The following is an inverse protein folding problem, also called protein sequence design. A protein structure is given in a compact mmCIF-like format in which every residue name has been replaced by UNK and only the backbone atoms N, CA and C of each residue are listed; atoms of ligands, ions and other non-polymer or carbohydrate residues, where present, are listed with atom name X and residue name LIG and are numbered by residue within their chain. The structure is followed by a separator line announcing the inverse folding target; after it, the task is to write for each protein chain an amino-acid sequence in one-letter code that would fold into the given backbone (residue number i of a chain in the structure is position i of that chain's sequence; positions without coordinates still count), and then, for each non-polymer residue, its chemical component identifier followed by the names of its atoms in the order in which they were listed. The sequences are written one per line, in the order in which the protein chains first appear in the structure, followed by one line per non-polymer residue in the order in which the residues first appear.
data_IF_686120566598
#
_entry.id   IF_686120566598
#
_cell.length_a   1.000
_cell.length_b   1.000
_cell.length_c   1.000
_cell.angle_alpha   90.00
_cell.angle_beta   90.00
_cell.angle_gamma   90.00
#
_symmetry.space_group_name_H-M   'P 1'
#
loop_
_entity.id
_entity.type
_entity.pdbx_description
1 polymer ?
#
# COMPACT_ATOMS: atom_id res chain seq x y z
N UNK A 1 -43.35 42.27 -58.73
CA UNK A 1 -44.20 42.34 -58.98
C UNK A 1 -44.77 41.00 -58.67
N UNK A 2 -45.24 40.63 -57.65
CA UNK A 2 -46.82 39.70 -58.01
C UNK A 2 -46.87 38.47 -58.71
N UNK A 3 -47.37 37.48 -58.41
CA UNK A 3 -48.68 36.93 -57.66
C UNK A 3 -48.30 35.49 -57.64
N UNK A 4 -48.82 34.28 -56.69
CA UNK A 4 -49.77 34.22 -56.21
C UNK A 4 -50.38 33.14 -57.28
N UNK A 5 -51.31 31.66 -56.06
CA UNK A 5 -52.21 30.90 -56.16
C UNK A 5 -51.49 29.30 -56.76
N UNK A 6 -51.77 28.34 -55.25
CA UNK A 6 -52.99 27.69 -54.99
C UNK A 6 -53.39 26.80 -55.41
N UNK A 7 -53.64 25.59 -55.49
CA UNK A 7 -54.96 24.42 -55.20
C UNK A 7 -53.56 22.70 -55.84
N UNK A 8 -54.29 22.11 -55.44
CA UNK A 8 -55.32 21.17 -54.53
C UNK A 8 -54.99 20.16 -55.09
N UNK A 9 -55.09 19.09 -54.47
CA UNK A 9 -55.71 17.35 -54.45
C UNK A 9 -55.88 16.09 -55.37
N UNK A 10 -55.48 15.09 -54.68
CA UNK A 10 -56.00 14.27 -55.10
C UNK A 10 -54.45 12.74 -54.71
N UNK A 11 -54.49 12.39 -53.67
CA UNK A 11 -54.73 10.86 -53.35
C UNK A 11 -54.55 9.25 -54.28
N UNK A 12 -53.89 9.07 -53.84
CA UNK A 12 -53.66 7.49 -54.34
C UNK A 12 -52.73 6.53 -53.14
N UNK A 13 -53.76 5.41 -52.61
CA UNK A 13 -53.17 4.32 -51.67
C UNK A 13 -52.10 3.36 -52.37
N UNK A 14 -50.63 3.46 -51.75
CA UNK A 14 -50.03 2.66 -51.89
C UNK A 14 -49.32 1.88 -50.78
N UNK A 15 -49.98 0.44 -50.66
CA UNK A 15 -49.47 -0.36 -49.12
C UNK A 15 -48.10 -0.43 -49.94
N UNK A 16 -47.34 0.20 -48.74
CA UNK A 16 -46.05 -0.77 -48.27
C UNK A 16 -45.58 -1.98 -47.30
N UNK A 17 -45.49 -2.83 -47.71
CA UNK A 17 -45.08 -4.14 -46.36
C UNK A 17 -43.49 -3.13 -45.75
N UNK A 18 -43.80 -3.24 -44.58
CA UNK A 18 -43.01 -3.30 -43.76
C UNK A 18 -42.07 -4.39 -43.24
N UNK A 19 -40.89 -4.38 -43.76
CA UNK A 19 -39.82 -5.37 -43.82
C UNK A 19 -38.89 -4.64 -42.59
N UNK A 20 -39.72 -5.43 -41.10
CA UNK A 20 -38.55 -5.15 -40.04
C UNK A 20 -37.28 -5.74 -40.24
N UNK A 21 -36.25 -4.60 -40.05
CA UNK A 21 -35.28 -4.96 -39.93
C UNK A 21 -34.59 -4.98 -38.26
N UNK A 22 -34.18 -6.21 -37.85
CA UNK A 22 -33.77 -6.02 -36.62
C UNK A 22 -32.76 -5.52 -36.30
N UNK A 23 -33.07 -4.58 -35.64
CA UNK A 23 -31.94 -3.51 -34.90
C UNK A 23 -31.31 -4.37 -33.91
N UNK A 24 -30.22 -4.65 -33.75
CA UNK A 24 -29.41 -5.06 -32.45
C UNK A 24 -29.20 -4.18 -31.68
N UNK A 25 -30.01 -4.29 -30.50
CA UNK A 25 -29.94 -3.31 -29.58
C UNK A 25 -28.21 -3.88 -29.15
N UNK A 26 -27.28 -3.49 -29.34
CA UNK A 26 -25.95 -3.26 -28.89
C UNK A 26 -26.75 -2.91 -27.19
N UNK A 27 -26.00 -3.87 -26.39
CA UNK A 27 -26.35 -3.73 -24.77
C UNK A 27 -25.00 -2.92 -24.76
N UNK A 28 -25.12 -1.65 -24.52
CA UNK A 28 -24.20 -0.69 -23.93
C UNK A 28 -24.23 -0.72 -22.13
N UNK A 29 -22.94 -2.32 -22.63
CA UNK A 29 -22.71 -2.06 -20.92
C UNK A 29 -22.49 -0.94 -20.23
N UNK A 30 -23.43 -0.65 -19.23
CA UNK A 30 -23.60 0.63 -18.13
C UNK A 30 -22.20 0.64 -17.93
N UNK A 31 -21.25 1.37 -17.85
CA UNK A 31 -20.21 1.88 -17.29
C UNK A 31 -20.40 2.16 -15.81
N UNK A 32 -20.80 1.39 -14.93
CA UNK A 32 -21.41 1.68 -13.38
C UNK A 32 -20.25 2.52 -12.88
N UNK A 33 -20.41 3.99 -12.39
CA UNK A 33 -19.74 4.80 -12.05
C UNK A 33 -18.06 3.98 -11.33
N UNK A 34 -17.41 4.40 -11.00
CA UNK A 34 -16.12 3.78 -10.00
C UNK A 34 -16.86 3.98 -8.54
N UNK A 35 -16.97 3.05 -7.80
CA UNK A 35 -17.69 3.20 -6.20
C UNK A 35 -16.59 3.04 -5.62
N UNK A 36 -16.77 3.53 -4.47
CA UNK A 36 -15.50 3.73 -3.19
C UNK A 36 -15.74 2.22 -2.18
N UNK A 37 -14.86 1.94 -2.04
CA UNK A 37 -14.47 0.77 -1.03
C UNK A 37 -14.86 1.32 0.65
N UNK A 38 -16.06 0.13 0.84
CA UNK A 38 -16.56 0.52 2.28
C UNK A 38 -16.13 -0.68 2.90
N UNK A 39 -16.47 -0.59 4.44
CA UNK A 39 -16.47 -1.90 5.40
C UNK A 39 -17.94 -1.82 5.41
N UNK A 40 -18.12 -3.59 5.57
CA UNK A 40 -19.01 -4.07 6.05
C UNK A 40 -19.26 -5.08 7.08
N UNK A 41 -19.14 -4.55 8.35
CA UNK A 41 -18.57 -6.07 9.57
C UNK A 41 -17.30 -6.20 8.82
N UNK A 42 -17.01 -7.57 8.75
CA UNK A 42 -15.65 -8.17 8.66
C UNK A 42 -15.47 -8.30 6.82
N UNK A 43 -15.86 -7.47 6.45
CA UNK A 43 -16.12 -7.64 4.48
C UNK A 43 -14.96 -5.79 4.25
N UNK A 44 -14.86 -6.25 3.16
CA UNK A 44 -14.55 -4.91 2.24
C UNK A 44 -15.35 -5.05 0.93
N UNK A 45 -16.40 -4.06 0.77
CA UNK A 45 -17.04 -4.05 -0.39
C UNK A 45 -17.09 -2.67 -1.58
N UNK A 46 -17.65 -3.11 -3.04
CA UNK A 46 -17.24 -2.42 -3.72
C UNK A 46 -18.78 -2.73 -4.11
N UNK A 47 -19.07 -1.59 -4.19
CA UNK A 47 -21.20 -1.70 -4.20
C UNK A 47 -21.70 -2.82 -3.30
N UNK A 48 -22.35 -3.85 -4.40
CA UNK A 48 -22.70 -4.39 -3.54
C UNK A 48 -21.60 -6.07 -3.71
N UNK A 49 -20.56 -6.17 -4.02
CA UNK A 49 -19.85 -7.27 -4.37
C UNK A 49 -19.15 -7.38 -2.90
N UNK A 50 -18.47 -8.08 -2.47
CA UNK A 50 -16.92 -8.26 -1.78
C UNK A 50 -15.93 -7.83 -2.25
N UNK A 51 -15.38 -6.88 -1.60
CA UNK A 51 -13.52 -6.41 -2.68
C UNK A 51 -12.44 -7.12 -1.81
N UNK A 52 -12.20 -7.66 -2.38
CA UNK A 52 -10.62 -8.69 -2.04
C UNK A 52 -9.26 -8.02 -2.58
N UNK A 53 -8.46 -8.14 -2.15
CA UNK A 53 -7.41 -7.42 -2.47
C UNK A 53 -6.39 -8.39 -3.04
N UNK A 54 -5.71 -8.60 -4.03
CA UNK A 54 -4.67 -9.10 -4.85
C UNK A 54 -3.43 -7.86 -5.11
N UNK A 55 -3.03 -7.84 -4.32
CA UNK A 55 -2.11 -6.53 -4.44
C UNK A 55 -0.86 -6.55 -4.40
N UNK A 56 0.36 -5.57 -4.49
CA UNK A 56 1.66 -5.49 -4.11
C UNK A 56 2.14 -4.14 -3.75
N UNK A 57 3.22 -3.91 -3.16
CA UNK A 57 3.97 -2.84 -2.32
C UNK A 57 4.43 -1.95 -3.53
N UNK A 58 4.51 -0.57 -3.93
CA UNK A 58 5.17 -0.32 -4.91
C UNK A 58 5.55 1.59 -4.62
N UNK A 59 6.13 1.17 -3.18
CA UNK A 59 5.59 2.69 -2.06
C UNK A 59 6.66 3.90 -2.91
N UNK A 60 7.41 3.50 -3.60
CA UNK A 60 8.18 4.04 -4.75
C UNK A 60 7.49 4.87 -5.69
N UNK A 61 6.11 4.75 -6.28
CA UNK A 61 5.37 5.40 -7.29
C UNK A 61 4.98 6.72 -7.64
N UNK A 62 5.37 7.25 -7.21
CA UNK A 62 5.36 8.80 -6.55
C UNK A 62 6.47 9.34 -7.69
N UNK A 63 7.50 9.02 -6.96
CA UNK A 63 9.18 8.82 -7.63
C UNK A 63 9.02 8.80 -8.66
N UNK A 64 8.63 7.50 -9.30
CA UNK A 64 8.57 7.20 -10.63
C UNK A 64 7.95 8.34 -11.81
N UNK A 65 6.38 8.96 -10.84
CA UNK A 65 5.52 9.60 -11.59
C UNK A 65 5.90 11.02 -11.32
N UNK A 66 7.71 11.26 -11.03
CA UNK A 66 7.27 12.80 -11.01
C UNK A 66 7.73 13.28 -12.10
N UNK A 67 7.41 14.30 -12.82
CA UNK A 67 8.22 15.30 -13.90
C UNK A 67 9.22 15.72 -13.46
N UNK A 68 10.67 14.84 -13.13
CA UNK A 68 11.92 15.40 -12.56
C UNK A 68 12.96 14.65 -13.78
N UNK A 69 14.18 15.02 -12.90
CA UNK A 69 15.03 13.80 -13.53
C UNK A 69 14.84 12.72 -13.14
N UNK A 70 15.09 12.68 -11.53
CA UNK A 70 14.28 11.25 -11.21
C UNK A 70 13.04 10.50 -11.58
N UNK A 71 12.38 10.79 -12.32
CA UNK A 71 11.27 10.58 -12.36
C UNK A 71 11.62 9.62 -13.79
N UNK A 72 10.29 8.58 -13.85
CA UNK A 72 10.24 7.74 -14.90
C UNK A 72 8.65 7.19 -15.05
N UNK A 73 8.10 8.26 -15.62
CA UNK A 73 6.69 8.12 -16.44
C UNK A 73 5.98 6.70 -17.00
N UNK A 74 7.24 6.67 -18.10
CA UNK A 74 7.05 5.60 -18.77
C UNK A 74 7.55 3.70 -18.45
N UNK A 75 8.17 3.59 -17.03
CA UNK A 75 8.20 2.74 -16.52
C UNK A 75 7.54 2.36 -15.72
N UNK A 76 6.57 3.39 -14.81
CA UNK A 76 5.56 3.67 -13.82
C UNK A 76 4.30 2.98 -14.62
N UNK A 77 4.04 3.37 -16.08
CA UNK A 77 3.05 2.84 -17.11
C UNK A 77 3.02 1.42 -17.37
N UNK A 78 4.37 0.73 -17.80
CA UNK A 78 4.89 -0.67 -18.13
C UNK A 78 4.65 -1.31 -17.10
N UNK A 79 4.96 -0.77 -15.48
CA UNK A 79 4.92 -1.71 -13.94
C UNK A 79 3.38 -1.95 -13.90
N UNK A 80 2.99 -0.97 -13.52
CA UNK A 80 1.37 -1.08 -13.54
C UNK A 80 0.81 -1.69 -14.40
N UNK A 81 0.48 -1.76 -15.85
CA UNK A 81 0.26 -2.85 -16.88
C UNK A 81 0.55 -3.93 -17.10
N UNK A 82 1.76 -4.09 -16.20
CA UNK A 82 2.24 -5.40 -15.86
C UNK A 82 1.31 -6.30 -14.62
N UNK A 83 1.95 -5.25 -13.21
CA UNK A 83 0.68 -6.02 -12.30
C UNK A 83 -1.01 -6.10 -12.84
N UNK A 84 -1.64 -5.21 -13.27
CA UNK A 84 -2.42 -5.90 -13.82
C UNK A 84 -2.87 -6.75 -14.94
N UNK A 85 -2.16 -7.04 -15.20
CA UNK A 85 -2.09 -8.30 -16.12
C UNK A 85 -1.92 -9.48 -15.23
N UNK A 86 -0.99 -9.99 -14.33
CA UNK A 86 -1.25 -10.71 -13.42
C UNK A 86 -2.49 -10.41 -12.49
N UNK A 87 -3.32 -9.86 -12.67
CA UNK A 87 -4.50 -10.19 -12.00
C UNK A 87 -4.60 -8.94 -10.99
N UNK A 88 -3.87 -8.09 -10.85
CA UNK A 88 -3.83 -7.25 -9.32
C UNK A 88 -4.54 -6.41 -9.61
N UNK A 89 -5.29 -5.96 -8.39
CA UNK A 89 -6.33 -5.29 -8.54
C UNK A 89 -6.10 -3.73 -6.97
N UNK A 90 -4.60 -3.56 -6.61
CA UNK A 90 -4.60 -2.85 -5.24
C UNK A 90 -2.76 -2.57 -5.47
N UNK A 91 -2.74 -1.22 -5.35
CA UNK A 91 -1.26 -1.23 -4.77
C UNK A 91 -1.00 -0.46 -3.64
N UNK A 92 0.06 -0.88 -2.80
CA UNK A 92 0.29 0.54 -1.97
C UNK A 92 1.72 0.94 -1.78
N UNK A 93 1.07 2.63 -1.68
CA UNK A 93 1.95 3.42 -1.99
C UNK A 93 2.82 4.38 -0.91
N UNK A 94 3.74 4.52 -0.97
CA UNK A 94 3.96 5.71 0.11
C UNK A 94 3.74 7.63 -0.46
N UNK A 95 3.32 8.37 0.40
CA UNK A 95 3.24 9.65 0.07
C UNK A 95 3.56 10.33 1.45
N UNK A 96 4.91 9.78 1.94
CA UNK A 96 5.40 10.07 3.12
C UNK A 96 6.75 10.01 2.78
N UNK A 97 7.69 11.04 2.93
CA UNK A 97 9.23 10.97 3.14
C UNK A 97 9.58 12.79 3.38
N UNK A 98 10.40 12.62 4.86
CA UNK A 98 10.61 13.88 5.41
C UNK A 98 12.33 13.78 5.01
N UNK A 99 12.63 14.68 4.67
CA UNK A 99 14.15 15.11 4.94
C UNK A 99 14.56 15.73 5.96
N UNK A 100 15.86 14.78 6.38
CA UNK A 100 16.22 14.89 7.40
C UNK A 100 18.08 14.49 7.29
N UNK A 101 18.52 14.51 8.36
CA UNK A 101 20.05 13.85 9.24
C UNK A 101 20.00 12.63 8.61
N UNK A 102 19.23 11.51 8.38
CA UNK A 102 18.83 10.29 8.54
C UNK A 102 20.21 9.88 7.08
N UNK A 103 21.02 9.02 7.11
CA UNK A 103 21.64 8.62 6.17
C UNK A 103 21.07 7.79 5.56
N UNK A 104 20.00 6.65 5.45
CA UNK A 104 19.73 5.58 4.96
C UNK A 104 17.87 6.38 4.33
N UNK A 105 17.73 7.62 4.48
CA UNK A 105 16.69 8.07 4.26
C UNK A 105 16.42 8.35 2.63
N UNK A 106 15.55 7.66 1.95
CA UNK A 106 15.12 8.36 0.22
C UNK A 106 15.04 9.81 0.18
N UNK A 107 15.63 10.12 -0.75
CA UNK A 107 15.73 11.72 -0.87
C UNK A 107 15.40 11.60 -2.89
N UNK A 108 14.58 12.64 -3.46
CA UNK A 108 14.01 13.74 -2.64
C UNK A 108 12.55 12.95 -1.66
N UNK A 109 12.44 13.69 -0.57
CA UNK A 109 11.41 13.83 0.05
C UNK A 109 10.28 14.35 -0.39
N UNK A 110 8.98 13.68 -0.10
CA UNK A 110 7.93 14.49 0.09
C UNK A 110 7.72 16.50 1.26
N UNK A 111 8.49 16.04 2.06
CA UNK A 111 8.64 17.29 3.01
C UNK A 111 9.83 17.54 2.79
N UNK A 112 10.28 18.81 2.58
CA UNK A 112 12.20 19.11 2.41
C UNK A 112 12.18 19.41 3.51
N UNK A 113 13.12 19.85 3.67
CA UNK A 113 14.17 19.95 5.16
C UNK A 113 13.87 21.49 5.69
N UNK A 114 13.42 22.41 5.22
CA UNK A 114 13.00 23.71 5.83
C UNK A 114 11.33 23.65 5.80
N UNK A 115 10.75 22.53 5.64
CA UNK A 115 9.50 21.85 6.31
C UNK A 115 8.24 22.44 4.80
N UNK A 116 8.76 23.01 4.20
CA UNK A 116 7.97 23.19 2.64
C UNK A 116 7.61 21.46 1.84
N UNK A 117 6.74 21.96 1.37
CA UNK A 117 6.33 20.65 0.62
C UNK A 117 6.94 20.44 -0.88
N UNK A 118 7.22 19.32 -1.79
CA UNK A 118 7.87 19.14 -2.89
C UNK A 118 7.01 19.31 -3.83
N UNK A 119 6.62 20.14 -4.86
CA UNK A 119 5.73 20.42 -5.99
C UNK A 119 6.30 19.08 -6.78
N UNK A 120 7.07 18.24 -7.15
CA UNK A 120 7.51 17.56 -7.98
C UNK A 120 7.09 16.01 -7.61
N UNK A 121 7.35 15.72 -6.49
CA UNK A 121 6.35 14.56 -6.30
C UNK A 121 5.24 14.54 -5.33
N UNK A 122 4.55 15.68 -5.32
CA UNK A 122 3.27 16.01 -5.39
C UNK A 122 2.48 15.48 -6.72
N UNK A 123 3.13 16.36 -7.31
CA UNK A 123 2.75 15.87 -8.82
C UNK A 123 3.34 14.83 -9.23
N UNK A 124 4.11 14.00 -8.87
CA UNK A 124 4.63 12.71 -9.19
C UNK A 124 3.30 11.76 -8.17
N UNK A 125 2.89 11.81 -7.08
CA UNK A 125 1.78 11.60 -6.45
C UNK A 125 0.32 11.46 -7.14
N UNK A 126 -0.01 12.57 -7.83
CA UNK A 126 -1.25 12.94 -8.72
C UNK A 126 -1.00 12.16 -10.07
N UNK A 127 0.48 12.07 -10.50
CA UNK A 127 0.24 11.24 -11.77
C UNK A 127 -0.01 9.39 -11.94
N UNK A 128 0.74 9.48 -10.32
CA UNK A 128 0.41 7.54 -9.91
C UNK A 128 -0.90 7.09 -9.56
N UNK A 129 -1.33 8.03 -8.56
CA UNK A 129 -3.09 7.59 -8.24
C UNK A 129 -4.12 8.09 -10.17
N UNK A 130 -3.34 8.93 -10.49
CA UNK A 130 -4.28 8.58 -11.80
C UNK A 130 -4.17 7.56 -12.91
N UNK A 131 -2.81 6.89 -12.88
CA UNK A 131 -2.36 6.05 -13.64
C UNK A 131 -3.19 4.92 -12.96
N UNK A 132 -2.78 4.34 -11.79
CA UNK A 132 -3.87 3.46 -11.01
C UNK A 132 -5.08 3.72 -11.40
N UNK A 133 -5.88 4.46 -11.59
CA UNK A 133 -7.09 5.54 -11.92
C UNK A 133 -7.36 4.09 -12.92
N UNK A 134 -6.55 4.73 -14.11
CA UNK A 134 -7.01 4.28 -15.49
C UNK A 134 -7.12 2.97 -15.52
N UNK A 135 -6.35 2.33 -14.54
CA UNK A 135 -6.25 0.39 -15.05
C UNK A 135 -7.47 -0.18 -14.32
N UNK A 136 -8.34 0.74 -13.68
CA UNK A 136 -9.29 0.17 -12.46
C UNK A 136 -8.71 -0.27 -11.21
N UNK A 137 -7.57 -0.08 -11.15
CA UNK A 137 -7.05 -0.24 -9.72
C UNK A 137 -6.97 0.57 -8.60
N UNK A 138 -7.24 0.13 -7.18
CA UNK A 138 -7.04 1.13 -6.34
C UNK A 138 -5.40 1.48 -5.58
N UNK A 139 -5.50 2.18 -4.37
CA UNK A 139 -4.69 2.37 -4.18
C UNK A 139 -4.63 2.48 -2.37
N UNK A 140 -3.79 1.84 -1.43
CA UNK A 140 -3.48 2.49 -0.31
C UNK A 140 -2.19 3.45 0.08
N UNK A 141 -2.82 4.36 0.46
CA UNK A 141 -2.02 6.02 0.54
C UNK A 141 -1.11 5.58 1.50
N UNK A 142 -0.13 5.73 1.92
CA UNK A 142 0.48 5.48 3.30
C UNK A 142 1.17 6.94 3.52
N UNK A 143 0.78 7.60 4.82
CA UNK A 143 0.84 9.23 5.64
C UNK A 143 1.97 9.32 6.04
N UNK A 144 2.61 8.35 6.54
CA UNK A 144 3.89 8.69 7.29
C UNK A 144 4.74 7.22 7.31
N UNK A 145 5.87 6.96 8.27
CA UNK A 145 6.58 5.68 8.17
C UNK A 145 6.99 6.19 9.86
N UNK A 146 7.20 4.82 10.36
CA UNK A 146 7.84 4.65 11.67
C UNK A 146 9.34 4.67 11.71
N UNK A 147 9.87 3.76 10.47
CA UNK A 147 11.20 3.57 9.91
C UNK A 147 11.75 4.77 9.16
N UNK A 148 13.35 4.72 9.22
CA UNK A 148 14.17 5.94 9.18
C UNK A 148 14.14 5.59 7.30
N UNK A 149 13.90 4.94 6.63
CA UNK A 149 14.06 4.87 5.02
C UNK A 149 13.64 6.01 4.36
N UNK A 150 12.70 6.48 4.75
CA UNK A 150 11.79 7.43 4.44
C UNK A 150 11.48 8.98 5.40
N UNK A 151 12.73 8.98 5.92
CA UNK A 151 12.89 10.14 7.05
C UNK A 151 12.00 9.85 8.38
N UNK A 152 10.83 9.49 8.21
CA UNK A 152 9.45 9.15 9.05
C UNK A 152 9.54 10.11 10.55
N UNK A 153 8.76 9.42 11.70
CA UNK A 153 8.29 10.03 12.96
C UNK A 153 10.02 10.53 13.65
N UNK A 154 11.28 9.80 13.50
CA UNK A 154 12.13 10.02 13.61
C UNK A 154 12.76 12.27 12.99
N UNK A 155 12.50 11.67 11.75
CA UNK A 155 12.37 13.22 10.67
C UNK A 155 11.44 14.58 11.96
N UNK A 156 10.45 13.75 11.68
CA UNK A 156 9.58 15.00 12.89
C UNK A 156 9.91 15.66 14.05
N UNK A 157 10.52 14.32 14.79
CA UNK A 157 11.20 14.53 16.00
C UNK A 157 12.20 15.41 15.98
N UNK A 158 12.94 14.87 14.92
CA UNK A 158 14.72 15.90 14.77
C UNK A 158 14.21 17.44 14.41
N UNK A 159 13.31 17.94 13.62
CA UNK A 159 13.11 18.95 13.36
C UNK A 159 12.21 20.07 14.76
N UNK A 160 11.72 19.28 15.79
CA UNK A 160 11.26 20.28 16.57
C UNK A 160 12.44 19.97 17.86
N UNK A 161 13.43 18.89 18.07
CA UNK A 161 14.52 18.38 19.09
C UNK A 161 15.30 18.97 19.17
N UNK A 162 15.62 18.44 17.63
CA UNK A 162 17.10 19.24 17.26
C UNK A 162 17.82 17.38 17.13
N UNK A 163 17.64 16.25 18.10
CA UNK A 163 17.98 15.29 18.47
C UNK A 163 17.37 14.09 17.45
N UNK A 164 18.07 13.29 16.92
CA UNK A 164 18.11 11.94 16.15
C UNK A 164 18.79 10.72 16.25
N UNK A 165 18.19 9.65 16.30
CA UNK A 165 19.00 8.21 15.99
C UNK A 165 18.66 7.68 14.64
N UNK A 166 20.11 7.25 14.80
CA UNK A 166 20.67 5.88 13.23
C UNK A 166 20.22 5.14 13.44
N UNK A 167 19.19 4.36 13.12
CA UNK A 167 19.27 2.84 13.56
C UNK A 167 20.18 1.97 13.05
N UNK A 168 21.54 2.60 11.94
CA UNK A 168 22.25 1.73 11.74
C UNK A 168 23.78 2.23 12.45
N UNK A 169 23.59 3.29 13.23
CA UNK A 169 24.78 3.61 14.70
C UNK A 169 24.94 2.58 15.12
N UNK A 170 26.18 1.53 15.03
CA UNK A 170 26.41 0.58 16.69
C UNK A 170 26.94 1.12 17.59
N UNK A 171 26.44 2.71 17.99
CA UNK A 171 26.05 3.00 19.34
C UNK A 171 24.65 3.17 19.79
N UNK A 172 23.83 2.64 19.00
CA UNK A 172 22.73 2.63 19.63
C UNK A 172 21.92 1.25 19.07
N UNK A 173 22.48 0.26 19.20
CA UNK A 173 21.73 -1.19 19.15
C UNK A 173 20.18 -1.10 19.13
N UNK A 174 19.54 -2.26 18.81
CA UNK A 174 18.53 -2.96 18.81
C UNK A 174 18.06 -2.80 20.03
N UNK A 175 17.11 -2.56 21.03
CA UNK A 175 15.97 -0.93 20.22
C UNK A 175 15.60 0.09 20.88
N UNK A 176 17.22 0.59 20.50
CA UNK A 176 17.22 1.84 20.77
C UNK A 176 16.54 2.53 20.00
N UNK A 177 16.41 2.80 18.54
CA UNK A 177 16.15 3.34 17.18
C UNK A 177 14.23 3.41 18.04
N UNK A 178 13.63 2.12 17.74
CA UNK A 178 12.36 2.37 18.21
C UNK A 178 11.68 3.20 19.41
N UNK A 179 12.23 2.58 20.09
CA UNK A 179 12.27 2.74 21.50
C UNK A 179 12.76 4.60 21.27
N UNK A 180 13.21 5.20 21.14
CA UNK A 180 13.41 6.84 20.32
C UNK A 180 12.54 7.54 20.09
N UNK A 181 12.23 7.00 18.91
CA UNK A 181 11.01 6.81 17.65
C UNK A 181 9.83 7.35 18.51
N UNK A 182 9.06 6.21 19.18
CA UNK A 182 8.03 6.34 19.75
C UNK A 182 7.62 8.05 20.69
N UNK A 183 8.98 8.56 21.38
CA UNK A 183 8.69 9.71 21.45
C UNK A 183 8.14 10.54 20.98
N UNK A 184 8.00 10.45 19.56
CA UNK A 184 6.81 11.09 18.70
C UNK A 184 5.55 11.39 18.94
N UNK A 185 4.88 9.94 19.96
CA UNK A 185 3.82 10.14 20.14
C UNK A 185 3.21 10.99 21.69
N UNK A 186 4.26 11.54 22.31
CA UNK A 186 4.19 11.93 22.99
C UNK A 186 4.76 13.94 23.14
N UNK A 187 5.18 13.94 21.67
CA UNK A 187 5.87 15.02 21.30
C UNK A 187 4.45 16.12 20.47
N UNK A 188 3.85 17.14 21.24
CA UNK A 188 2.77 17.55 20.54
C UNK A 188 3.18 18.47 19.49
N UNK A 189 4.46 19.38 19.03
CA UNK A 189 5.03 20.04 18.29
C UNK A 189 5.63 18.94 16.95
N UNK A 190 6.01 17.59 17.30
CA UNK A 190 6.38 16.74 16.47
C UNK A 190 4.43 16.52 15.43
N UNK A 191 3.76 16.01 16.79
CA UNK A 191 2.09 15.44 15.91
C UNK A 191 1.65 17.06 15.46
N UNK A 192 1.61 17.86 15.78
CA UNK A 192 0.95 19.13 14.78
C UNK A 192 1.68 19.18 13.42
N UNK A 193 3.17 18.98 13.25
CA UNK A 193 4.00 18.98 11.89
C UNK A 193 3.13 17.74 11.30
N UNK A 194 2.98 16.73 11.39
CA UNK A 194 2.81 15.44 10.34
C UNK A 194 1.25 16.26 10.06
N UNK A 195 0.92 16.22 11.69
CA UNK A 195 -1.68 16.55 11.02
C UNK A 195 -1.00 17.59 9.90
N UNK A 196 -0.15 18.56 10.06
CA UNK A 196 -0.52 19.12 8.89
C UNK A 196 0.18 19.26 7.66
N UNK A 197 1.23 17.56 7.69
CA UNK A 197 1.11 16.91 6.10
C UNK A 197 0.29 16.70 5.67
N UNK A 198 -0.40 15.58 6.98
CA UNK A 198 -1.55 14.74 6.23
C UNK A 198 -2.94 15.87 5.97
N UNK A 199 -2.68 16.57 6.38
CA UNK A 199 -4.16 17.69 5.59
C UNK A 199 -3.94 18.08 4.56
N UNK A 200 -2.12 18.45 4.10
CA UNK A 200 -1.90 18.80 2.61
C UNK A 200 -1.97 17.26 2.06
N UNK A 201 -2.33 16.25 1.86
CA UNK A 201 -1.96 15.31 1.15
C UNK A 201 -3.52 14.94 1.28
N UNK A 202 -4.48 14.64 2.16
CA UNK A 202 -5.76 14.43 2.04
C UNK A 202 -6.85 14.95 1.21
N UNK A 203 -6.39 16.78 1.75
CA UNK A 203 -7.48 17.68 1.16
C UNK A 203 -7.09 17.83 -0.63
N UNK A 204 -5.82 17.55 -0.82
CA UNK A 204 -4.97 17.90 -2.14
C UNK A 204 -6.17 17.41 -3.48
N UNK A 205 -6.24 18.75 -4.58
CA UNK A 205 -6.70 18.21 -5.44
C UNK A 205 -5.47 17.61 -6.81
N UNK A 206 -6.09 16.36 -7.35
CA UNK A 206 -5.20 16.31 -8.54
C UNK A 206 -5.08 16.93 -9.58
N UNK A 207 -4.03 17.95 -9.65
CA UNK A 207 -3.37 18.36 -10.73
C UNK A 207 -3.53 18.16 -12.05
N UNK A 208 -3.97 16.83 -12.16
CA UNK A 208 -4.00 16.40 -13.81
C UNK A 208 -5.13 16.46 -14.16
N UNK A 209 -5.92 15.48 -13.33
CA UNK A 209 -7.40 15.51 -13.39
C UNK A 209 -8.51 16.40 -12.80
N UNK A 210 -7.42 17.38 -12.11
CA UNK A 210 -8.63 18.29 -11.27
C UNK A 210 -9.80 17.45 -10.51
N UNK A 211 -10.02 16.06 -10.01
CA UNK A 211 -10.63 15.42 -9.00
C UNK A 211 -9.76 15.97 -7.60
N UNK A 212 -10.48 15.98 -6.88
CA UNK A 212 -10.01 16.28 -5.37
C UNK A 212 -10.13 14.38 -5.02
N UNK A 213 -8.59 14.18 -3.88
CA UNK A 213 -8.34 12.46 -3.26
C UNK A 213 -9.48 12.74 -2.81
N UNK A 214 -10.13 13.12 -2.00
CA UNK A 214 -11.30 12.86 -1.05
C UNK A 214 -12.44 12.33 -1.76
N UNK A 215 -12.39 12.55 -3.07
CA UNK A 215 -13.33 12.43 -4.25
C UNK A 215 -13.00 11.45 -5.25
N UNK A 216 -11.40 10.97 -5.13
CA UNK A 216 -11.33 9.42 -6.22
C UNK A 216 -10.99 8.36 -5.60
N UNK A 217 -12.08 7.97 -6.34
CA UNK A 217 -12.57 5.87 -5.76
C UNK A 217 -11.24 5.25 -6.21
N UNK A 218 -10.25 5.79 -6.85
CA UNK A 218 -9.58 5.22 -7.22
C UNK A 218 -8.14 5.09 -5.51
N UNK A 219 -8.91 5.90 -4.63
CA UNK A 219 -8.00 5.82 -3.25
C UNK A 219 -8.76 4.31 -2.77
N UNK A 220 -7.83 3.82 -2.24
CA UNK A 220 -9.32 2.90 -1.64
C UNK A 220 -9.00 3.45 0.02
N UNK A 221 -7.70 3.63 0.61
CA UNK A 221 -7.33 3.71 2.18
C UNK A 221 -6.69 5.21 2.15
N UNK A 222 -6.73 5.56 3.04
CA UNK A 222 -5.55 6.70 4.11
C UNK A 222 -5.18 5.57 4.76
N UNK A 223 -3.18 5.28 4.93
CA UNK A 223 -3.08 4.80 6.01
C UNK A 223 -1.91 5.37 6.79
N UNK A 224 -2.06 5.54 8.32
CA UNK A 224 -1.66 7.01 9.48
C UNK A 224 -0.10 6.55 8.69
N UNK A 225 0.54 5.23 8.73
CA UNK A 225 1.83 5.29 8.90
C UNK A 225 2.42 3.60 8.73
N UNK A 226 3.37 3.44 7.94
CA UNK A 226 4.13 2.27 7.74
C UNK A 226 4.36 1.90 8.96
N UNK A 227 4.07 0.70 9.48
CA UNK A 227 4.49 0.03 10.82
C UNK A 227 4.40 0.85 12.19
N UNK A 228 3.96 1.80 12.43
CA UNK A 228 4.06 2.58 13.66
C UNK A 228 4.08 1.79 15.22
N UNK A 229 4.84 1.81 15.51
CA UNK A 229 5.12 1.09 16.98
C UNK A 229 5.26 1.83 18.41
N UNK A 230 4.58 1.36 18.95
CA UNK A 230 4.60 2.19 21.25
C UNK A 230 6.13 1.95 21.37
N UNK A 231 7.18 1.45 20.91
CA UNK A 231 8.46 1.14 21.10
C UNK A 231 8.70 0.00 20.67
N UNK A 232 10.45 -0.25 21.25
CA UNK A 232 10.75 -1.95 20.70
C UNK A 232 11.28 -2.37 22.17
N UNK A 233 11.29 -2.10 23.09
CA UNK A 233 11.53 -2.76 24.52
C UNK A 233 10.36 -2.42 25.24
N UNK A 234 10.15 -3.20 26.30
CA UNK A 234 9.17 -3.81 27.76
C UNK A 234 8.73 -2.14 28.24
N UNK A 235 10.09 -1.90 28.36
CA UNK A 235 9.85 0.03 29.27
C UNK A 235 9.45 1.22 27.68
N UNK A 236 9.82 1.03 26.67
CA UNK A 236 9.68 2.01 25.55
C UNK A 236 7.90 1.79 25.43
N UNK A 237 7.40 0.35 25.35
CA UNK A 237 5.89 0.12 25.06
C UNK A 237 5.30 1.14 26.34
N UNK A 238 5.67 0.35 27.53
CA UNK A 238 5.08 1.16 28.65
C UNK A 238 5.04 2.49 28.76
N UNK A 239 5.68 2.89 28.23
CA UNK A 239 6.47 4.62 28.85
C UNK A 239 5.29 5.44 27.11
N UNK A 240 5.16 4.25 25.97
CA UNK A 240 4.52 5.22 24.79
C UNK A 240 3.09 5.00 24.43
N UNK A 241 2.57 3.43 24.81
CA UNK A 241 1.82 2.55 24.60
C UNK A 241 0.27 3.71 24.34
N UNK A 242 0.14 4.24 25.10
CA UNK A 242 -1.07 5.19 25.82
C UNK A 242 -1.40 6.29 25.04
N UNK A 243 0.01 7.02 24.88
CA UNK A 243 -0.02 7.85 23.45
C UNK A 243 -0.09 7.69 22.49
N UNK A 244 0.35 6.65 21.90
CA UNK A 244 0.08 6.02 20.48
C UNK A 244 -1.20 5.48 20.15
N UNK A 245 -1.94 5.41 21.21
CA UNK A 245 -3.14 5.13 20.73
C UNK A 245 -3.89 5.82 20.64
N UNK A 246 -4.23 7.40 21.30
CA UNK A 246 -4.19 8.58 21.27
C UNK A 246 -3.60 9.07 20.03
N UNK A 247 -2.51 9.04 19.34
CA UNK A 247 -2.55 9.33 18.18
C UNK A 247 -3.03 9.05 17.32
N UNK A 248 -3.44 7.56 17.35
CA UNK A 248 -4.14 6.46 16.10
C UNK A 248 -5.62 7.34 16.01
N UNK A 249 -6.07 7.24 17.59
CA UNK A 249 -7.75 8.00 17.64
C UNK A 249 -7.65 9.10 16.76
N UNK A 250 -6.68 9.88 17.28
CA UNK A 250 -6.80 11.51 16.64
C UNK A 250 -6.34 11.83 15.22
N UNK A 251 -5.69 10.90 14.49
CA UNK A 251 -5.22 10.91 13.26
C UNK A 251 -6.22 10.31 12.55
N UNK A 252 -6.79 9.20 12.90
CA UNK A 252 -8.02 8.56 12.39
C UNK A 252 -9.18 9.65 11.86
N UNK A 253 -9.92 10.55 13.33
CA UNK A 253 -10.67 10.97 13.47
C UNK A 253 -10.54 12.72 12.65
N UNK A 254 -8.76 12.78 12.48
CA UNK A 254 -8.73 13.95 11.86
C UNK A 254 -8.62 13.72 9.82
N UNK A 255 -8.30 12.70 9.92
CA UNK A 255 -8.57 12.24 8.26
C UNK A 255 -9.93 12.34 8.00
N UNK A 256 -10.96 11.58 8.86
CA UNK A 256 -12.49 11.54 8.65
C UNK A 256 -12.98 12.95 8.68
N UNK A 257 -12.68 13.93 9.05
CA UNK A 257 -12.86 15.26 9.17
C UNK A 257 -12.45 16.02 7.87
N UNK A 258 -11.40 15.21 6.70
CA UNK A 258 -11.70 15.70 5.97
C UNK A 258 -11.98 14.96 4.18
N UNK A 259 -12.16 13.88 4.78
CA UNK A 259 -12.71 12.65 4.31
C UNK A 259 -13.87 12.00 4.46
N UNK A 260 -14.88 11.98 3.92
CA UNK A 260 -16.19 11.08 4.14
C UNK A 260 -16.10 9.61 4.08
N UNK A 261 -15.25 9.40 2.47
CA UNK A 261 -15.72 8.29 1.60
C UNK A 261 -14.59 7.37 1.98
N UNK A 262 -13.23 7.34 1.77
CA UNK A 262 -12.47 6.77 1.99
C UNK A 262 -12.07 5.75 3.40
N UNK A 263 -11.36 4.76 3.04
CA UNK A 263 -11.43 3.85 4.39
C UNK A 263 -10.02 4.56 5.34
N UNK A 264 -9.90 4.17 6.50
CA UNK A 264 -8.81 4.49 7.32
C UNK A 264 -8.09 3.34 7.95
N UNK A 265 -6.72 3.04 7.23
CA UNK A 265 -6.09 2.09 8.12
C UNK A 265 -4.90 2.78 8.78
N UNK A 266 -4.33 1.62 10.10
CA UNK A 266 -3.41 2.16 10.73
C UNK A 266 -1.81 1.64 9.69
N UNK A 267 -1.68 0.35 8.99
CA UNK A 267 -0.65 0.24 8.73
C UNK A 267 0.46 -0.57 9.68
N UNK A 268 0.10 -1.42 10.82
CA UNK A 268 0.60 -1.84 11.57
C UNK A 268 1.11 -3.13 11.58
N UNK A 269 2.07 -3.45 11.77
CA UNK A 269 3.07 -5.18 11.37
C UNK A 269 2.11 -6.39 12.16
N UNK A 270 1.26 -5.87 13.31
CA UNK A 270 0.55 -7.22 14.22
C UNK A 270 1.33 -7.30 15.43
N UNK A 271 0.73 -8.43 15.78
CA UNK A 271 1.58 -8.63 17.51
C UNK A 271 2.93 -8.58 17.66
N UNK A 272 4.06 -8.55 16.74
CA UNK A 272 5.69 -8.34 16.31
C UNK A 272 5.39 -6.58 16.86
N UNK A 273 4.98 -5.98 15.82
CA UNK A 273 5.16 -4.36 16.42
C UNK A 273 4.03 -3.80 17.34
N UNK A 274 3.43 -4.79 17.94
CA UNK A 274 3.10 -4.32 19.27
C UNK A 274 3.66 -5.33 20.42
N UNK A 275 4.96 -5.81 20.49
CA UNK A 275 5.57 -6.15 21.37
C UNK A 275 4.96 -7.55 21.73
N UNK A 276 4.36 -8.41 20.90
CA UNK A 276 3.75 -9.86 21.49
C UNK A 276 2.24 -9.49 21.75
N UNK A 277 1.60 -8.09 22.16
CA UNK A 277 0.48 -7.35 23.10
C UNK A 277 -0.78 -7.93 22.22
N UNK A 278 -1.13 -8.58 22.11
CA UNK A 278 -2.97 -8.80 21.67
C UNK A 278 -3.70 -7.49 21.73
N UNK A 279 -3.84 -6.89 23.44
CA UNK A 279 -4.37 -5.96 23.84
C UNK A 279 -4.32 -4.33 23.40
N UNK A 280 -2.88 -4.17 22.46
CA UNK A 280 -2.28 -3.50 21.85
C UNK A 280 -3.07 -3.12 20.54
N UNK A 281 -2.86 -4.73 20.04
CA UNK A 281 -3.47 -4.86 18.54
C UNK A 281 -5.30 -4.18 18.59
N UNK A 282 -5.57 -4.71 19.54
CA UNK A 282 -7.06 -4.61 20.13
C UNK A 282 -7.54 -3.36 20.28
N UNK A 283 -6.85 -2.47 20.64
CA UNK A 283 -6.72 -1.13 21.12
C UNK A 283 -6.24 -0.06 19.70
N UNK A 284 -5.56 -0.36 19.40
CA UNK A 284 -4.84 0.27 18.09
C UNK A 284 -5.96 -0.20 16.93
N UNK A 285 -6.56 -0.86 16.97
CA UNK A 285 -7.53 -1.16 15.58
C UNK A 285 -8.81 -0.57 15.68
N UNK A 286 -9.42 0.18 17.29
CA UNK A 286 -10.31 0.01 17.77
C UNK A 286 -11.34 1.11 16.62
N UNK A 287 -10.40 2.66 15.91
CA UNK A 287 -11.07 3.24 15.52
C UNK A 287 -10.35 3.54 14.07
N UNK A 288 -9.92 2.42 13.64
CA UNK A 288 -9.68 2.04 12.13
C UNK A 288 -10.59 1.07 11.45
N UNK A 289 -10.58 1.09 10.19
CA UNK A 289 -11.84 0.19 9.29
C UNK A 289 -11.15 -0.84 9.02
N UNK A 290 -10.50 -1.41 9.38
CA UNK A 290 -9.81 -2.86 8.89
C UNK A 290 -8.13 -3.07 9.63
N UNK A 291 -8.05 -4.27 9.98
CA UNK A 291 -6.72 -4.89 10.62
C UNK A 291 -5.71 -4.51 9.86
N UNK A 292 -4.38 -4.64 9.82
CA UNK A 292 -3.60 -5.19 8.77
C UNK A 292 -2.47 -5.74 9.55
N UNK A 293 -1.32 -6.59 8.91
CA UNK A 293 -0.14 -6.76 9.70
C UNK A 293 0.88 -7.33 8.02
N UNK A 294 2.07 -7.27 8.69
CA UNK A 294 3.10 -7.85 8.51
C UNK A 294 3.80 -8.76 8.86
N UNK A 295 4.21 -9.63 7.85
CA UNK A 295 5.23 -11.00 8.35
C UNK A 295 6.19 -10.97 7.65
N UNK A 296 7.54 -10.73 8.61
CA UNK A 296 9.03 -10.96 8.23
C UNK A 296 9.72 -11.93 9.08
N UNK A 297 9.39 -13.25 8.57
CA UNK A 297 9.88 -14.38 9.12
C UNK A 297 11.26 -14.44 9.20
N UNK A 298 12.16 -13.66 8.11
CA UNK A 298 14.12 -13.45 8.33
C UNK A 298 14.73 -12.61 9.27
N UNK A 299 13.56 -11.23 9.64
CA UNK A 299 13.60 -10.14 10.21
C UNK A 299 13.40 -10.01 11.77
N UNK A 300 12.09 -11.55 11.83
CA UNK A 300 12.06 -11.95 13.18
C UNK A 300 12.94 -12.80 13.65
N UNK A 301 13.86 -13.45 13.23
CA UNK A 301 14.59 -14.41 13.48
C UNK A 301 14.04 -15.61 13.43
N UNK A 302 12.64 -16.64 12.69
CA UNK A 302 12.16 -17.35 12.77
C UNK A 302 12.84 -18.23 11.61
N UNK A 303 13.39 -17.74 10.29
CA UNK A 303 14.24 -18.65 9.92
C UNK A 303 15.52 -17.88 9.36
N UNK A 304 16.82 -18.78 9.50
CA UNK A 304 18.06 -18.59 8.71
C UNK A 304 18.30 -18.53 7.13
N UNK A 305 18.79 -16.88 6.50
CA UNK A 305 18.52 -16.88 5.50
C UNK A 305 19.63 -17.73 4.92
N UNK A 306 20.58 -18.00 5.37
CA UNK A 306 21.47 -19.13 4.55
C UNK A 306 21.58 -20.72 4.69
N UNK A 307 20.61 -21.00 5.56
CA UNK A 307 20.02 -22.18 6.26
C UNK A 307 18.64 -22.72 5.79
N UNK A 308 17.98 -21.88 4.64
CA UNK A 308 16.21 -21.58 4.84
C UNK A 308 15.71 -23.25 4.96
N UNK A 309 16.64 -24.29 4.35
CA UNK A 309 16.20 -25.99 4.29
C UNK A 309 15.95 -26.90 5.71
N UNK A 310 16.85 -26.42 6.49
CA UNK A 310 16.87 -26.63 7.63
C UNK A 310 16.02 -25.34 8.52
N UNK A 311 15.69 -24.47 8.48
CA UNK A 311 15.05 -23.80 9.30
C UNK A 311 13.46 -23.28 8.65
N UNK A 312 13.25 -24.06 8.30
CA UNK A 312 12.11 -23.88 7.24
C UNK A 312 10.81 -24.48 7.98
N UNK A 313 10.81 -25.63 8.42
CA UNK A 313 9.66 -26.16 8.68
C UNK A 313 9.26 -25.35 10.09
N UNK A 314 10.05 -24.95 10.59
CA UNK A 314 10.23 -24.39 12.19
C UNK A 314 9.17 -22.87 11.90
N UNK A 315 10.25 -22.09 10.99
CA UNK A 315 9.60 -21.08 10.65
C UNK A 315 8.32 -20.44 9.87
N UNK A 316 7.76 -21.45 9.36
CA UNK A 316 6.73 -22.04 8.69
C UNK A 316 5.27 -22.27 9.75
N UNK A 317 5.84 -23.21 10.77
CA UNK A 317 4.83 -22.85 11.47
C UNK A 317 4.58 -21.83 12.42
N UNK A 318 5.31 -20.86 13.11
CA UNK A 318 5.16 -19.79 13.05
C UNK A 318 4.42 -18.50 12.44
N UNK A 319 4.49 -18.72 11.02
CA UNK A 319 3.98 -18.16 10.03
C UNK A 319 2.49 -18.46 10.35
N UNK A 320 2.05 -19.61 9.80
CA UNK A 320 0.64 -20.36 10.29
C UNK A 320 0.42 -19.54 11.38
N UNK A 321 0.72 -20.05 12.74
CA UNK A 321 -0.20 -19.35 14.11
C UNK A 321 -0.19 -17.55 14.08
N UNK A 322 0.54 -17.21 13.36
CA UNK A 322 1.03 -15.54 12.94
C UNK A 322 -0.59 -15.71 12.64
N UNK A 323 -0.26 -15.90 10.87
CA UNK A 323 -2.07 -15.85 10.35
C UNK A 323 -2.98 -16.10 11.30
N UNK A 324 -3.16 -16.94 11.65
CA UNK A 324 -4.25 -17.61 12.76
C UNK A 324 -4.47 -16.80 13.43
N UNK A 325 -3.87 -16.58 14.44
CA UNK A 325 -3.67 -15.27 15.39
C UNK A 325 -4.03 -14.16 15.06
N UNK A 326 -3.75 -13.41 13.86
CA UNK A 326 -4.54 -12.13 13.47
C UNK A 326 -6.32 -12.19 12.66
N UNK A 327 -6.28 -13.19 12.30
CA UNK A 327 -7.89 -13.69 11.47
C UNK A 327 -8.35 -13.96 12.77
N UNK A 328 -8.42 -14.71 14.08
CA UNK A 328 -9.10 -14.24 14.94
C UNK A 328 -9.23 -13.16 15.54
N UNK A 329 -8.08 -12.17 15.68
CA UNK A 329 -8.13 -11.20 16.32
C UNK A 329 -9.49 -10.08 15.57
N UNK A 330 -8.93 -10.24 13.89
CA UNK A 330 -10.23 -9.45 13.17
C UNK A 330 -11.43 -10.00 13.51
N UNK A 331 -11.77 -11.45 13.63
CA UNK A 331 -13.01 -12.13 14.28
C UNK A 331 -13.86 -11.30 15.47
N UNK A 332 -13.01 -11.29 15.78
CA UNK A 332 -12.93 -10.44 17.73
C UNK A 332 -13.55 -9.23 17.44
N UNK A 333 -12.75 -8.13 16.91
CA UNK A 333 -13.05 -6.97 16.27
C UNK A 333 -13.95 -7.01 15.43
N UNK A 334 -14.84 -8.12 14.66
CA UNK A 334 -15.43 -7.60 13.76
C UNK A 334 -15.16 -6.44 12.58
N UNK A 335 -14.12 -6.90 12.23
CA UNK A 335 -13.54 -6.05 11.21
C UNK A 335 -12.84 -6.64 9.82
N UNK A 336 -12.38 -6.39 8.59
CA UNK A 336 -11.77 -7.08 7.86
C UNK A 336 -9.90 -6.85 8.44
N UNK A 337 -9.57 -7.84 7.53
CA UNK A 337 -8.27 -8.11 7.80
C UNK A 337 -7.24 -7.83 6.41
N UNK A 338 -6.14 -7.58 6.18
CA UNK A 338 -5.79 -7.41 4.88
C UNK A 338 -3.89 -7.62 5.32
N UNK A 339 -3.41 -8.64 4.86
CA UNK A 339 -1.83 -9.21 5.04
C UNK A 339 -1.31 -7.66 4.52
N UNK A 340 -0.77 -6.96 4.69
CA UNK A 340 -0.05 -5.95 3.28
C UNK A 340 1.19 -6.18 3.57
N UNK A 341 1.93 -6.66 3.88
CA UNK A 341 3.32 -6.97 4.04
C UNK A 341 3.86 -8.43 3.91
N UNK A 342 4.50 -8.76 2.91
CA UNK A 342 5.08 -10.25 3.29
C UNK A 342 6.28 -10.32 2.36
N UNK A 343 7.68 -10.95 2.78
CA UNK A 343 8.33 -10.78 2.05
C UNK A 343 9.35 -11.86 2.58
N UNK A 344 10.31 -12.58 1.36
CA UNK A 344 10.96 -13.81 1.57
C UNK A 344 12.29 -13.50 0.91
N UNK A 345 13.51 -14.13 1.75
CA UNK A 345 14.85 -13.60 1.46
C UNK A 345 14.71 -15.46 -0.48
N UNK A 346 15.49 -14.71 -1.28
CA UNK A 346 15.93 -16.16 -2.32
C UNK A 346 17.18 -16.84 -1.48
N UNK A 347 16.91 -18.10 -2.42
CA UNK A 347 17.52 -19.36 -2.14
C UNK A 347 18.86 -19.10 -1.68
N UNK A 348 20.09 -18.90 -0.46
CA UNK A 348 20.64 -18.82 0.16
C UNK A 348 21.15 -17.51 -0.40
N UNK A 349 20.03 -16.67 0.21
CA UNK A 349 19.98 -15.47 0.48
C UNK A 349 20.59 -14.05 -1.08
N UNK A 350 20.54 -14.82 -1.71
CA UNK A 350 20.85 -13.34 -2.53
C UNK A 350 20.38 -12.52 -3.78
N UNK A 351 20.75 -11.90 -3.92
CA UNK A 351 19.89 -10.16 -4.72
C UNK A 351 19.71 -10.48 -6.05
N UNK A 352 20.36 -11.41 -6.63
CA UNK A 352 20.46 -11.18 -8.51
C UNK A 352 18.78 -11.84 -8.72
N UNK A 353 18.22 -10.88 -9.40
CA UNK A 353 17.12 -11.74 -10.55
C UNK A 353 17.89 -12.86 -11.00
N UNK A 354 16.41 -13.94 -11.44
CA UNK A 354 16.52 -14.97 -11.83
C UNK A 354 17.14 -15.51 -11.02
N UNK A 355 18.01 -15.94 -10.13
CA UNK A 355 18.23 -16.89 -9.13
C UNK A 355 17.62 -18.02 -8.16
N UNK A 356 17.35 -18.69 -8.14
CA UNK A 356 16.44 -19.95 -7.10
C UNK A 356 15.64 -19.11 -6.59
N UNK A 357 14.34 -19.51 -6.08
CA UNK A 357 13.16 -18.98 -4.90
C UNK A 357 12.33 -19.83 -4.61
N UNK A 358 12.75 -20.92 -4.30
CA UNK A 358 11.80 -22.13 -3.53
C UNK A 358 11.55 -22.03 -2.58
N UNK A 359 11.95 -21.64 -1.61
CA UNK A 359 11.66 -20.84 -0.35
C UNK A 359 10.76 -19.95 0.05
N UNK A 360 10.77 -18.77 -1.04
CA UNK A 360 10.33 -17.69 -1.18
C UNK A 360 8.41 -17.82 -1.95
N UNK A 361 8.57 -18.96 -2.89
CA UNK A 361 7.32 -19.45 -3.66
C UNK A 361 6.34 -20.29 -2.53
N UNK A 362 6.99 -21.05 -1.44
CA UNK A 362 6.64 -22.33 -0.46
C UNK A 362 5.83 -20.94 0.50
N UNK A 363 6.54 -19.56 0.71
CA UNK A 363 6.15 -18.73 1.58
C UNK A 363 4.86 -17.89 1.11
N UNK A 364 4.96 -17.62 -0.19
CA UNK A 364 4.02 -16.68 -0.58
C UNK A 364 2.45 -17.65 -0.67
N UNK A 365 3.02 -18.86 -1.43
CA UNK A 365 1.98 -19.71 -1.37
C UNK A 365 1.70 -19.95 0.09
N UNK A 366 1.78 -20.04 1.59
CA UNK A 366 1.13 -20.32 2.22
C UNK A 366 0.59 -18.99 2.83
N UNK A 367 0.26 -17.69 2.54
CA UNK A 367 0.24 -16.35 2.96
C UNK A 367 -1.21 -16.79 1.78
N UNK A 368 -1.10 -16.63 0.68
CA UNK A 368 -2.41 -17.01 -0.50
C UNK A 368 -3.14 -18.01 -0.16
N UNK A 369 -2.72 -19.03 0.10
CA UNK A 369 -3.70 -20.15 0.98
C UNK A 369 -5.04 -19.87 2.14
N UNK A 370 -3.96 -19.06 2.87
CA UNK A 370 -4.66 -18.43 4.01
C UNK A 370 -5.88 -17.41 3.87
N UNK A 371 -5.52 -16.79 3.12
CA UNK A 371 -6.46 -15.58 1.95
C UNK A 371 -7.55 -16.13 1.54
N UNK A 372 -6.90 -17.68 0.34
CA UNK A 372 -8.38 -18.35 0.24
C UNK A 372 -8.95 -19.13 1.11
N UNK A 373 -8.41 -19.53 1.77
CA UNK A 373 -9.09 -20.53 2.66
C UNK A 373 -10.42 -19.38 3.41
N UNK A 374 -9.81 -18.03 3.94
CA UNK A 374 -10.59 -17.44 4.51
C UNK A 374 -11.70 -17.29 3.70
N UNK A 375 -11.41 -16.64 2.57
CA UNK A 375 -12.68 -16.31 1.32
C UNK A 375 -13.66 -17.65 1.24
N UNK A 376 -13.22 -19.08 1.08
CA UNK A 376 -13.78 -20.23 1.10
C UNK A 376 -14.90 -20.27 2.53
N UNK A 377 -14.47 -20.16 3.41
CA UNK A 377 -15.28 -19.97 4.75
C UNK A 377 -15.88 -18.38 4.95
N UNK A 378 -16.01 -17.34 4.10
CA UNK A 378 -16.69 -15.97 4.23
C UNK A 378 -16.03 -15.42 5.70
N UNK A 379 -14.80 -15.78 6.00
CA UNK A 379 -13.62 -15.34 6.82
C UNK A 379 -13.59 -14.08 6.73
N UNK A 380 -12.36 -13.25 7.68
CA UNK A 380 -12.39 -11.66 7.71
C UNK A 380 -11.07 -11.21 6.94
N UNK A 381 -10.15 -12.31 6.48
CA UNK A 381 -8.89 -11.59 5.61
C UNK A 381 -9.82 -11.76 4.37
N UNK A 382 -9.48 -9.91 4.17
CA UNK A 382 -9.73 -9.71 3.03
C UNK A 382 -8.90 -9.52 1.51
N UNK A 383 -7.91 -10.09 2.04
CA UNK A 383 -6.36 -10.36 1.15
C UNK A 383 -5.41 -9.74 1.27
N UNK A 384 -4.05 -9.31 0.27
CA UNK A 384 -2.60 -9.28 0.62
C UNK A 384 -2.18 -8.56 -0.43
N UNK A 385 -0.80 -7.94 -0.51
CA UNK A 385 -0.24 -6.98 -0.76
C UNK A 385 1.23 -7.63 -0.61
N UNK A 386 1.68 -7.91 -1.67
CA UNK A 386 3.49 -8.81 -0.92
C UNK A 386 4.19 -7.05 -1.20
N UNK A 387 5.47 -7.53 -0.50
CA UNK A 387 6.57 -6.78 -0.42
C UNK A 387 7.79 -7.56 -1.37
N UNK A 388 8.10 -6.85 -2.16
CA UNK A 388 7.40 -5.63 -3.19
C UNK A 388 7.58 -5.73 -4.49
N UNK A 389 7.28 -4.97 -5.61
CA UNK A 389 6.95 -5.01 -6.56
C UNK A 389 8.61 -4.26 -7.39
N UNK A 390 9.63 -5.44 -7.35
CA UNK A 390 10.83 -4.45 -8.27
C UNK A 390 10.79 -4.37 -9.63
N UNK A 391 9.98 -4.96 -10.17
CA UNK A 391 9.65 -5.06 -11.60
C UNK A 391 10.70 -5.19 -12.69
N UNK A 392 11.05 -4.46 -13.40
CA UNK A 392 12.15 -4.30 -14.58
C UNK A 392 13.34 -3.20 -14.18
N UNK A 393 13.33 -2.98 -12.83
CA UNK A 393 14.30 -2.47 -12.16
C UNK A 393 15.22 -3.47 -11.74
N UNK A 394 17.05 -2.68 -11.82
CA UNK A 394 18.35 -3.76 -11.70
C UNK A 394 18.95 -3.00 -10.64
N UNK A 395 19.80 -3.70 -9.36
CA UNK A 395 19.84 -2.89 -8.84
C UNK A 395 21.53 -1.94 -9.15
N UNK A 396 21.95 -0.66 -9.70
CA UNK A 396 22.94 0.27 -9.99
C UNK A 396 24.60 -0.11 -9.30
N UNK A 397 24.12 -1.21 -8.56
CA UNK A 397 25.51 -1.50 -7.76
C UNK A 397 25.88 -2.94 -7.74
N UNK A 398 26.98 -3.49 -7.69
CA UNK A 398 27.21 -4.99 -7.75
C UNK A 398 26.89 -5.48 -6.19
N UNK A 399 27.36 -4.34 -5.28
CA UNK A 399 27.09 -4.68 -3.31
C UNK A 399 25.44 -4.79 -3.25
N UNK A 400 24.44 -4.46 -4.37
CA UNK A 400 23.30 -4.27 -4.15
C UNK A 400 22.91 -3.42 -3.04
N UNK A 401 23.68 -2.29 -2.50
CA UNK A 401 23.46 -1.47 -1.62
C UNK A 401 22.83 0.09 -2.38
N UNK A 402 21.62 0.45 -2.46
CA UNK A 402 21.33 1.93 -2.40
C UNK A 402 21.94 2.75 -2.19
N UNK A 403 22.33 3.85 -2.46
CA UNK A 403 23.21 4.98 -2.21
C UNK A 403 21.83 6.25 -2.65
N UNK A 404 21.90 7.44 -2.14
CA UNK A 404 21.67 8.49 -2.04
C UNK A 404 22.13 8.65 -3.67
N UNK A 405 21.11 9.32 -4.80
CA UNK A 405 21.14 9.72 -5.85
C UNK A 405 20.74 8.50 -7.01
N UNK A 406 20.89 7.59 -6.44
CA UNK A 406 20.24 6.24 -7.50
C UNK A 406 18.47 6.35 -7.42
N UNK A 407 19.04 6.02 -8.91
CA UNK A 407 17.18 6.08 -9.64
C UNK A 407 16.60 5.25 -10.13
N UNK A 408 16.86 3.89 -9.74
CA UNK A 408 16.40 2.36 -9.84
C UNK A 408 15.93 2.18 -8.69
N UNK A 409 14.61 2.81 -8.31
CA UNK A 409 14.15 2.89 -7.59
C UNK A 409 13.08 0.97 -7.57
N UNK A 410 13.20 0.79 -6.22
CA UNK A 410 12.50 -0.95 -6.57
C UNK A 410 12.00 -0.98 -5.29
N UNK A 411 11.48 -1.73 -5.19
CA UNK A 411 10.58 -2.15 -3.56
C UNK A 411 11.14 -2.36 -2.41
N UNK A 412 12.52 -2.97 -2.57
CA UNK A 412 13.71 -3.34 -1.62
C UNK A 412 13.78 -1.55 -1.00
N UNK A 413 13.59 -1.25 0.12
CA UNK A 413 14.14 0.01 0.44
C UNK A 413 15.17 0.38 0.73
N UNK A 414 15.94 1.88 0.88
CA UNK A 414 17.48 2.70 0.82
C UNK A 414 18.11 1.86 2.19
N UNK A 415 17.55 1.78 3.01
CA UNK A 415 18.37 0.78 3.97
C UNK A 415 18.55 -0.72 3.78
N UNK A 416 17.90 -1.45 2.81
CA UNK A 416 17.75 -2.38 2.06
C UNK A 416 18.75 -3.21 1.14
N UNK A 417 19.45 -4.42 1.30
CA UNK A 417 20.34 -4.73 0.15
C UNK A 417 18.83 -4.64 -1.00
N UNK A 418 19.13 -4.01 -2.09
CA UNK A 418 18.08 -4.26 -3.24
C UNK A 418 17.97 -5.58 -4.22
N UNK A 419 16.75 -6.14 -4.09
CA UNK A 419 16.80 -7.44 -4.63
C UNK A 419 16.68 -8.41 -3.61
N UNK A 420 16.47 -8.33 -2.08
CA UNK A 420 16.15 -8.89 -0.83
C UNK A 420 14.91 -9.15 -0.68
N UNK A 421 13.62 -8.59 -1.09
CA UNK A 421 12.52 -9.38 -1.13
C UNK A 421 11.77 -8.94 -2.27
N UNK A 422 11.99 -8.35 -2.94
CA UNK A 422 11.55 -7.57 -3.98
C UNK A 422 11.44 -8.80 -4.96
N UNK A 423 10.70 -8.73 -6.02
CA UNK A 423 9.92 -9.82 -7.33
C UNK A 423 10.21 -8.79 -8.29
N UNK A 424 11.42 -9.17 -9.49
CA UNK A 424 11.25 -9.11 -10.26
C UNK A 424 10.48 -9.26 -11.42
N UNK A 425 10.40 -8.91 -12.96
CA UNK A 425 9.54 -9.31 -13.69
C UNK A 425 9.78 -10.34 -14.58
N UNK A 426 11.34 -10.96 -14.34
CA UNK A 426 11.62 -12.00 -14.80
C UNK A 426 11.61 -13.54 -13.61
N UNK A 427 11.10 -12.97 -12.43
CA UNK A 427 10.87 -14.11 -11.51
C UNK A 427 8.99 -15.33 -12.03
N UNK A 428 9.70 -16.05 -12.84
CA UNK A 428 8.28 -16.67 -13.71
C UNK A 428 7.59 -17.40 -12.46
N UNK A 429 8.79 -18.17 -11.89
CA UNK A 429 8.12 -19.27 -10.51
C UNK A 429 6.84 -18.12 -9.81
N UNK A 430 7.11 -16.93 -9.18
CA UNK A 430 7.06 -16.13 -8.31
C UNK A 430 5.64 -15.66 -8.77
N UNK A 431 5.87 -14.58 -10.25
CA UNK A 431 4.78 -14.17 -10.80
C UNK A 431 3.86 -15.48 -11.30
N UNK A 432 3.95 -16.67 -11.66
CA UNK A 432 2.72 -17.93 -11.64
C UNK A 432 2.09 -17.47 -10.64
N UNK A 433 2.54 -17.94 -9.33
CA UNK A 433 2.01 -18.10 -8.19
C UNK A 433 1.30 -16.62 -7.44
N UNK A 434 1.86 -15.78 -7.77
CA UNK A 434 0.68 -14.36 -7.99
C UNK A 434 -0.25 -14.39 -8.81
N UNK A 435 -0.22 -14.52 -9.78
CA UNK A 435 -1.28 -14.79 -10.85
C UNK A 435 -2.15 -15.97 -10.46
N UNK A 436 -1.92 -16.90 -10.47
CA UNK A 436 -2.83 -18.21 -9.79
C UNK A 436 -3.64 -17.36 -8.14
N UNK A 437 -3.11 -16.75 -7.85
CA UNK A 437 -3.50 -16.28 -6.35
C UNK A 437 -4.26 -15.28 -6.95
N UNK A 438 -4.23 -14.63 -7.55
CA UNK A 438 -5.36 -13.19 -8.09
C UNK A 438 -6.29 -13.58 -8.99
N UNK A 439 -6.10 -14.51 -9.52
CA UNK A 439 -7.11 -15.80 -10.30
C UNK A 439 -7.79 -16.35 -9.37
N UNK A 440 -7.69 -16.93 -8.41
CA UNK A 440 -8.53 -17.55 -7.15
C UNK A 440 -9.41 -16.46 -6.14
N UNK A 441 -8.70 -15.40 -6.01
CA UNK A 441 -9.68 -14.04 -5.60
C UNK A 441 -10.82 -13.62 -6.53
N UNK A 442 -10.29 -13.65 -8.08
CA UNK A 442 -11.42 -13.32 -9.33
C UNK A 442 -12.66 -13.99 -9.07
N UNK A 443 -12.51 -15.25 -9.07
CA UNK A 443 -14.04 -16.52 -9.15
C UNK A 443 -14.67 -15.82 -7.71
N UNK A 444 -15.93 -15.83 -8.24
CA UNK A 444 -17.09 -15.54 -7.47
C UNK A 444 -17.60 -17.21 -6.70
#
# INVERSE_FOLDING_TARGET
VKTDRRSALAGLAGSLTCIATGGCSELMASETAPTFIRREGIRLMSGDMPYRIAGANMWYAAWLGADAEYGNRARLGRELDRLKQLGLNNVRIMAAAEEGPLKNSISPGFSKADGSLNPELLGGLDYAIAEIAKRGMTAVVCLGNFWEWSGGFGTWLYRVTGQYMDMNDPAHPWPAYPDATAAFYGNAEAIALYREYVRAIVARTNSLTGQAYADDPAIMSWQLANEPRPGGSDAGVASHQDAYIQWIDDSAELIRSLDAHHLVSLGHEGTQGAHGSEDIIRRAHAKVDYLTAHIWPLNWGWVDGKDLAETWDAGSEKVRDYLATHERLATELNKPLVFEEFGFPRDGEVYSPGTPSTFRERYYRTIYNAVEVSRRSNGPVMGSNFWAWNGEARTAHADARFRQGDLAYMGDPPHEPQGWYGVFDNDDAMLAAIGDHANALAVE
#
